data_IF_219614432137
#
_entry.id   IF_219614432137
#
_cell.length_a   1.000
_cell.length_b   1.000
_cell.length_c   1.000
_cell.angle_alpha   90.00
_cell.angle_beta   90.00
_cell.angle_gamma   90.00
#
_symmetry.space_group_name_H-M   'P 1'
#
loop_
_entity.id
_entity.type
_entity.pdbx_description
1 polymer ?
#
# COMPACT_ATOMS: atom_id res chain seq x y z
N UNK A 1 -12.02 -35.66 -37.21
CA UNK A 1 -11.19 -35.55 -35.73
C UNK A 1 -10.34 -34.43 -35.93
N UNK A 2 -10.48 -32.84 -36.56
CA UNK A 2 -9.56 -31.86 -36.25
C UNK A 2 -10.20 -31.07 -35.80
N UNK A 3 -12.04 -31.03 -35.71
CA UNK A 3 -12.74 -30.02 -35.02
C UNK A 3 -13.06 -30.12 -33.26
N UNK A 4 -12.69 -31.85 -33.21
CA UNK A 4 -12.64 -32.48 -31.14
C UNK A 4 -11.84 -31.76 -30.77
N UNK A 5 -10.35 -31.60 -31.52
CA UNK A 5 -9.13 -31.11 -30.76
C UNK A 5 -9.03 -29.39 -30.44
N UNK A 6 -10.48 -28.93 -30.75
CA UNK A 6 -10.37 -27.24 -30.66
C UNK A 6 -11.41 -26.87 -29.45
N UNK A 7 -12.31 -28.33 -29.36
CA UNK A 7 -12.91 -27.11 -28.08
C UNK A 7 -12.51 -27.60 -26.69
N UNK A 8 -11.18 -28.10 -26.72
CA UNK A 8 -10.48 -28.21 -24.93
C UNK A 8 -9.76 -27.17 -25.08
N UNK A 9 -9.14 -26.76 -26.07
CA UNK A 9 -8.23 -25.46 -25.43
C UNK A 9 -9.12 -24.28 -25.03
N UNK A 10 -10.37 -23.95 -25.38
CA UNK A 10 -11.24 -22.90 -24.49
C UNK A 10 -11.39 -23.54 -22.94
N UNK A 11 -11.35 -24.61 -22.27
CA UNK A 11 -11.34 -24.34 -20.87
C UNK A 11 -10.35 -23.95 -19.92
N UNK A 12 -10.31 -22.48 -19.87
CA UNK A 12 -9.59 -21.18 -19.36
C UNK A 12 -8.49 -21.60 -17.81
N UNK A 13 -7.51 -21.30 -18.08
CA UNK A 13 -7.35 -20.89 -16.75
C UNK A 13 -7.67 -19.84 -15.23
N UNK A 14 -9.27 -19.92 -15.56
CA UNK A 14 -9.67 -19.50 -14.59
C UNK A 14 -9.08 -19.82 -12.73
N UNK A 15 -8.13 -20.30 -12.58
CA UNK A 15 -7.48 -20.76 -11.34
C UNK A 15 -6.63 -19.53 -10.89
N UNK A 16 -6.60 -18.34 -11.66
CA UNK A 16 -5.53 -17.16 -11.25
C UNK A 16 -6.88 -15.93 -11.64
N UNK A 17 -8.25 -15.73 -11.21
CA UNK A 17 -8.53 -14.61 -10.45
C UNK A 17 -7.81 -13.92 -9.21
N UNK A 18 -7.13 -13.29 -9.57
CA UNK A 18 -6.36 -12.78 -7.90
C UNK A 18 -7.54 -12.51 -7.06
N UNK A 19 -7.85 -12.93 -6.06
CA UNK A 19 -8.69 -13.12 -5.18
C UNK A 19 -8.50 -11.58 -4.31
N UNK A 20 -9.51 -10.79 -4.31
CA UNK A 20 -9.54 -9.47 -3.95
C UNK A 20 -9.29 -9.56 -2.59
N UNK A 21 -8.12 -9.09 -1.71
CA UNK A 21 -7.90 -9.08 -0.29
C UNK A 21 -9.06 -8.63 0.40
N UNK A 22 -9.84 -7.46 0.53
CA UNK A 22 -10.62 -6.74 0.79
C UNK A 22 -12.17 -7.02 0.30
N UNK A 23 -13.41 -7.50 1.08
CA UNK A 23 -14.26 -7.96 0.68
C UNK A 23 -15.12 -6.42 -0.06
N UNK A 24 -16.11 -6.16 -0.84
CA UNK A 24 -16.66 -5.40 -1.38
C UNK A 24 -16.82 -4.25 -0.17
N UNK A 25 -17.50 -4.54 0.29
CA UNK A 25 -18.12 -3.32 1.56
C UNK A 25 -16.58 -3.20 2.50
N UNK A 26 -15.79 -3.54 2.09
CA UNK A 26 -14.64 -2.61 2.85
C UNK A 26 -13.67 -1.78 1.45
N UNK A 27 -13.97 -2.34 0.23
CA UNK A 27 -13.22 -1.71 -0.85
C UNK A 27 -14.17 -0.45 -1.06
N UNK A 28 -15.87 -0.89 -0.31
CA UNK A 28 -16.63 0.80 -0.62
C UNK A 28 -16.35 1.52 0.18
N UNK A 29 -15.49 1.13 1.25
CA UNK A 29 -15.44 2.11 2.83
C UNK A 29 -13.80 2.73 2.61
N UNK A 30 -12.68 2.26 1.98
CA UNK A 30 -11.56 3.09 1.18
C UNK A 30 -12.09 3.96 0.41
N UNK A 31 -12.54 3.80 -0.74
CA UNK A 31 -13.32 4.40 -1.47
C UNK A 31 -14.35 6.05 -1.15
N UNK A 32 -14.64 5.98 0.29
CA UNK A 32 -15.11 6.89 0.50
C UNK A 32 -14.11 7.70 1.85
N UNK A 33 -13.11 6.97 2.05
CA UNK A 33 -12.50 7.50 3.20
C UNK A 33 -11.28 7.93 2.38
N UNK A 34 -10.69 9.40 2.08
CA UNK A 34 -9.67 9.94 1.70
C UNK A 34 -8.84 10.64 2.48
N UNK A 35 -8.72 10.85 3.82
CA UNK A 35 -8.02 11.34 4.47
C UNK A 35 -7.25 10.21 4.85
N UNK A 36 -5.71 10.46 4.70
CA UNK A 36 -5.01 9.72 4.97
C UNK A 36 -4.37 9.10 6.50
N UNK A 37 -5.11 9.71 7.25
CA UNK A 37 -4.77 9.28 8.76
C UNK A 37 -5.98 8.36 9.37
N UNK A 38 -7.26 8.95 8.48
CA UNK A 38 -8.33 7.80 8.77
C UNK A 38 -8.34 6.34 8.08
N UNK A 39 -7.99 6.79 6.52
CA UNK A 39 -7.77 5.72 6.27
C UNK A 39 -6.66 4.42 6.94
N UNK A 40 -5.68 5.20 7.19
CA UNK A 40 -4.93 3.81 7.86
C UNK A 40 -5.30 3.48 9.07
N UNK A 41 -6.29 3.93 9.50
CA UNK A 41 -6.92 3.65 11.07
C UNK A 41 -8.09 2.58 10.38
N UNK A 42 -8.60 2.82 8.92
CA UNK A 42 -9.61 1.73 8.10
C UNK A 42 -8.88 0.23 8.16
N UNK A 43 -8.04 0.71 8.02
CA UNK A 43 -6.47 -0.41 7.27
C UNK A 43 -6.48 -1.78 8.52
N UNK A 44 -5.77 -1.19 9.69
CA UNK A 44 -5.64 -1.35 11.12
C UNK A 44 -7.01 -2.47 11.12
N UNK A 45 -8.32 -1.61 11.09
CA UNK A 45 -9.69 -2.22 11.56
C UNK A 45 -9.59 -3.48 10.70
N UNK A 46 -9.38 -3.31 9.45
CA UNK A 46 -9.44 -5.08 8.87
C UNK A 46 -8.43 -5.79 8.97
N UNK A 47 -7.02 -4.98 9.46
CA UNK A 47 -6.27 -6.33 9.81
C UNK A 47 -6.49 -7.01 11.07
N UNK A 48 -7.13 -6.44 11.89
CA UNK A 48 -7.76 -7.05 13.17
C UNK A 48 -8.75 -7.89 13.07
N UNK A 49 -10.07 -7.48 12.31
CA UNK A 49 -10.63 -8.75 11.51
C UNK A 49 -10.43 -9.78 11.32
N UNK A 50 -8.94 -10.09 10.17
CA UNK A 50 -8.47 -10.74 9.82
C UNK A 50 -7.37 -11.74 11.29
N UNK A 51 -7.13 -11.05 11.67
CA UNK A 51 -6.75 -11.70 13.31
C UNK A 51 -7.84 -11.85 13.84
N UNK A 52 -8.45 -11.89 14.25
CA UNK A 52 -10.02 -12.35 15.10
C UNK A 52 -10.24 -13.63 14.23
N UNK A 53 -10.84 -13.52 13.09
CA UNK A 53 -10.81 -14.48 11.86
C UNK A 53 -10.13 -15.70 12.18
N UNK A 54 -8.41 -15.53 11.72
CA UNK A 54 -7.45 -16.83 12.01
C UNK A 54 -7.81 -17.41 13.83
N UNK A 55 -8.26 -16.50 15.11
CA UNK A 55 -8.47 -17.18 15.85
C UNK A 55 -9.48 -17.94 16.16
N UNK A 56 -10.35 -17.64 15.50
CA UNK A 56 -11.63 -18.57 15.71
C UNK A 56 -11.55 -19.37 14.92
N UNK A 57 -10.84 -19.60 13.43
CA UNK A 57 -10.66 -20.79 12.97
C UNK A 57 -9.58 -21.85 13.74
N UNK A 58 -8.87 -21.48 14.52
CA UNK A 58 -7.80 -22.30 15.28
C UNK A 58 -8.48 -22.81 16.12
N UNK A 59 -9.28 -21.94 16.96
CA UNK A 59 -10.13 -22.44 18.16
C UNK A 59 -10.94 -24.20 17.41
N UNK A 60 -11.98 -23.26 16.59
CA UNK A 60 -13.05 -24.26 15.64
C UNK A 60 -12.24 -25.19 14.84
N UNK A 61 -12.14 -26.52 15.40
CA UNK A 61 -11.85 -27.74 14.09
C UNK A 61 -12.54 -27.78 13.73
N UNK A 62 -12.81 -27.37 12.35
CA UNK A 62 -13.33 -28.18 10.81
C UNK A 62 -12.45 -28.18 9.97
N UNK A 63 -13.22 -29.45 9.08
CA UNK A 63 -12.13 -29.94 7.62
C UNK A 63 -12.46 -28.85 6.96
N UNK A 64 -11.14 -28.38 6.50
CA UNK A 64 -10.72 -27.27 5.12
C UNK A 64 -10.16 -26.07 5.75
N UNK A 65 -10.45 -25.93 7.39
CA UNK A 65 -9.54 -24.66 7.67
C UNK A 65 -8.66 -24.36 7.50
N UNK A 66 -7.51 -25.20 7.18
CA UNK A 66 -6.54 -25.07 7.04
C UNK A 66 -6.11 -23.93 5.42
N UNK A 67 -6.98 -24.10 5.04
CA UNK A 67 -7.40 -23.33 3.48
C UNK A 67 -7.63 -22.26 3.77
N UNK A 68 -8.47 -21.86 4.37
CA UNK A 68 -9.38 -20.67 4.89
C UNK A 68 -8.11 -19.86 5.64
N UNK A 69 -7.36 -20.56 6.56
CA UNK A 69 -6.12 -20.00 7.30
C UNK A 69 -5.70 -19.36 6.68
N UNK A 70 -5.01 -20.55 5.76
CA UNK A 70 -3.62 -19.72 4.61
C UNK A 70 -4.33 -18.64 3.58
N UNK A 71 -5.56 -18.70 3.04
CA UNK A 71 -6.22 -17.49 2.29
C UNK A 71 -6.35 -16.13 3.74
N UNK A 72 -6.82 -16.27 4.75
CA UNK A 72 -6.96 -15.52 5.72
C UNK A 72 -5.49 -14.07 5.55
N UNK A 73 -4.37 -15.35 6.08
CA UNK A 73 -3.09 -14.70 6.29
C UNK A 73 -2.56 -14.15 5.01
N UNK A 74 -2.70 -14.68 3.82
CA UNK A 74 -2.30 -14.10 2.86
C UNK A 74 -2.75 -12.50 2.64
N UNK A 75 -4.27 -12.09 3.09
CA UNK A 75 -5.13 -11.10 3.07
C UNK A 75 -4.93 -10.46 3.99
N UNK A 76 -4.44 -10.60 4.81
CA UNK A 76 -3.98 -9.88 6.29
C UNK A 76 -2.81 -9.24 5.81
N UNK A 77 -1.61 -9.89 4.69
CA UNK A 77 -0.26 -9.58 4.93
C UNK A 77 -0.57 -8.16 3.67
N UNK A 78 -1.36 -8.24 2.71
CA UNK A 78 -1.72 -7.66 1.58
C UNK A 78 -2.31 -6.46 2.51
N UNK A 79 -3.15 -6.41 3.39
CA UNK A 79 -3.49 -5.35 4.31
C UNK A 79 -2.76 -4.21 5.01
N UNK A 80 -1.83 -4.86 4.92
CA UNK A 80 -0.18 -4.73 5.43
C UNK A 80 0.45 -3.56 4.65
N UNK A 81 0.55 -4.38 3.40
CA UNK A 81 1.19 -3.49 2.62
C UNK A 81 0.37 -2.48 1.74
N UNK A 82 -0.59 -2.56 1.75
CA UNK A 82 -1.57 -1.48 1.87
C UNK A 82 -1.58 0.01 2.23
N UNK A 83 -1.10 -0.68 3.60
CA UNK A 83 -0.91 0.69 5.10
C UNK A 83 0.06 1.08 4.53
N UNK A 84 0.88 0.71 4.18
CA UNK A 84 2.62 1.05 3.55
C UNK A 84 2.27 2.24 2.48
N UNK A 85 1.56 1.21 1.79
CA UNK A 85 1.33 2.15 0.43
C UNK A 85 0.40 3.69 0.65
N UNK A 86 -0.12 3.36 1.48
CA UNK A 86 -1.17 5.11 1.74
C UNK A 86 -0.25 6.00 2.62
N UNK A 87 0.53 4.89 3.90
CA UNK A 87 1.85 6.30 4.33
C UNK A 87 2.77 6.81 3.19
N UNK A 88 3.06 6.11 2.57
CA UNK A 88 4.26 6.20 1.78
C UNK A 88 3.73 7.01 0.71
N UNK A 89 2.51 7.43 -0.05
CA UNK A 89 1.73 8.34 -0.88
C UNK A 89 1.42 9.36 0.08
N UNK A 90 1.52 9.37 1.20
CA UNK A 90 0.84 10.60 2.27
C UNK A 90 2.46 11.64 2.23
N UNK A 91 3.61 10.47 2.78
CA UNK A 91 5.02 11.18 2.81
C UNK A 91 4.95 11.55 1.81
N UNK A 92 4.67 11.17 0.05
CA UNK A 92 5.76 12.18 -0.68
C UNK A 92 4.77 13.08 -1.03
N UNK A 93 3.38 13.27 -0.91
CA UNK A 93 2.51 14.44 -0.67
C UNK A 93 2.70 15.36 0.29
N UNK A 94 3.46 14.86 1.17
CA UNK A 94 3.85 15.90 2.49
C UNK A 94 3.24 16.15 3.36
N UNK A 95 1.56 14.90 3.48
CA UNK A 95 0.56 15.43 4.42
C UNK A 95 1.32 14.79 5.77
N UNK A 96 1.01 15.58 6.77
CA UNK A 96 1.29 15.07 7.83
C UNK A 96 0.00 13.90 8.53
N UNK A 97 0.82 12.57 8.67
CA UNK A 97 0.57 11.36 9.04
C UNK A 97 0.66 11.01 10.65
N UNK A 98 1.58 11.67 11.39
CA UNK A 98 1.74 11.35 12.80
C UNK A 98 0.99 10.44 13.44
N UNK A 99 -0.06 11.10 13.81
CA UNK A 99 -1.61 10.71 14.62
C UNK A 99 -1.45 8.75 14.23
N UNK A 100 -1.88 8.86 12.90
CA UNK A 100 -2.34 6.86 12.20
C UNK A 100 -1.09 6.47 12.35
N UNK A 101 0.12 6.90 11.95
CA UNK A 101 1.78 6.26 12.18
C UNK A 101 1.86 5.62 13.55
N UNK A 102 1.49 6.52 14.32
CA UNK A 102 1.11 6.23 16.04
C UNK A 102 0.50 5.27 15.85
N UNK A 103 -0.53 5.18 15.68
CA UNK A 103 -1.82 4.08 15.99
C UNK A 103 -1.61 3.03 15.43
N UNK A 104 -0.83 2.86 14.18
CA UNK A 104 -0.46 1.37 13.17
C UNK A 104 0.65 1.08 13.82
N UNK A 105 1.83 1.40 14.41
CA UNK A 105 2.85 1.00 14.60
C UNK A 105 2.29 0.41 16.13
N UNK A 106 2.07 0.81 16.91
CA UNK A 106 0.90 0.06 18.48
C UNK A 106 0.29 -0.97 17.95
N UNK A 107 -0.77 -1.32 16.65
CA UNK A 107 -1.68 -2.04 16.25
C UNK A 107 -0.66 -3.10 15.60
N UNK A 108 0.05 -2.93 14.88
CA UNK A 108 0.95 -4.02 14.09
C UNK A 108 1.81 -4.74 15.30
N UNK A 109 2.46 -4.05 16.02
CA UNK A 109 3.17 -4.87 17.59
C UNK A 109 2.11 -5.64 18.11
N UNK A 110 0.70 -5.23 18.60
CA UNK A 110 -0.14 -5.88 19.09
C UNK A 110 -0.57 -7.52 17.97
N UNK A 111 -0.78 -6.91 16.74
CA UNK A 111 -0.92 -8.13 15.57
C UNK A 111 0.06 -9.32 15.44
N UNK A 112 1.68 -8.60 15.45
CA UNK A 112 2.82 -9.36 15.09
C UNK A 112 2.41 -10.35 16.57
N UNK A 113 2.61 -9.46 17.79
CA UNK A 113 2.67 -10.76 18.87
C UNK A 113 1.40 -11.85 19.04
N UNK A 114 0.15 -11.77 17.71
CA UNK A 114 -0.81 -12.23 17.99
C UNK A 114 -0.44 -13.63 17.12
N UNK A 115 0.22 -12.97 16.08
CA UNK A 115 0.29 -13.94 15.07
C UNK A 115 1.63 -15.28 15.37
N UNK A 116 2.57 -14.43 16.32
CA UNK A 116 3.76 -15.42 16.90
C UNK A 116 2.87 -16.48 17.86
N UNK A 117 1.99 -15.95 18.68
CA UNK A 117 1.25 -16.52 19.79
C UNK A 117 0.39 -18.10 18.97
N UNK A 118 0.06 -17.82 17.41
CA UNK A 118 -0.27 -18.57 16.56
C UNK A 118 0.33 -19.71 16.75
N UNK A 119 2.05 -19.09 15.84
CA UNK A 119 2.86 -19.76 15.07
C UNK A 119 3.47 -21.06 16.37
N UNK A 120 3.63 -20.42 18.00
CA UNK A 120 3.96 -21.31 19.27
C UNK A 120 2.91 -21.94 19.83
N UNK A 121 1.46 -21.84 19.38
CA UNK A 121 0.79 -22.72 19.73
C UNK A 121 0.51 -24.42 18.79
N UNK A 122 1.43 -24.03 18.10
CA UNK A 122 1.46 -25.57 17.06
C UNK A 122 0.75 -25.92 16.35
N UNK A 123 -0.16 -25.78 16.21
CA UNK A 123 -2.10 -26.64 15.19
C UNK A 123 -0.91 -27.98 14.60
N UNK A 124 -2.04 -28.83 14.62
CA UNK A 124 -1.89 -30.10 14.14
C UNK A 124 -1.78 -29.67 13.12
N UNK A 125 -1.74 -28.50 11.99
CA UNK A 125 -2.34 -28.41 10.60
C UNK A 125 -1.19 -27.33 10.01
N UNK A 126 -0.52 -27.15 11.09
CA UNK A 126 0.53 -25.92 10.92
C UNK A 126 1.23 -25.96 9.84
N UNK A 127 1.80 -27.19 9.64
CA UNK A 127 2.94 -27.75 8.08
C UNK A 127 1.70 -26.98 6.63
N UNK A 128 0.29 -26.62 6.87
CA UNK A 128 -0.39 -26.15 5.33
C UNK A 128 0.30 -24.67 5.48
N UNK A 129 0.04 -24.02 6.43
CA UNK A 129 0.17 -22.67 6.69
C UNK A 129 1.38 -22.03 7.24
N UNK A 130 2.33 -22.61 7.61
CA UNK A 130 3.48 -22.08 8.30
C UNK A 130 4.27 -21.13 7.19
N UNK A 131 4.51 -21.32 6.41
CA UNK A 131 5.45 -20.15 5.40
C UNK A 131 4.23 -19.38 5.19
N UNK A 132 3.07 -18.80 5.21
CA UNK A 132 2.67 -17.68 5.24
C UNK A 132 2.14 -17.20 6.53
N UNK A 133 2.15 -17.81 7.18
CA UNK A 133 2.24 -17.45 8.72
C UNK A 133 3.84 -16.64 9.44
N UNK A 134 4.52 -17.22 9.10
CA UNK A 134 5.90 -16.91 9.08
C UNK A 134 6.14 -15.19 8.47
N UNK A 135 5.65 -15.98 7.01
CA UNK A 135 5.68 -14.42 6.41
C UNK A 135 4.77 -13.33 6.38
N UNK A 136 3.47 -13.08 7.08
CA UNK A 136 2.57 -12.29 7.83
C UNK A 136 3.34 -11.90 8.95
N UNK A 137 3.95 -12.75 9.89
CA UNK A 137 4.43 -12.50 11.04
C UNK A 137 6.07 -11.11 10.62
N UNK A 138 6.72 -11.38 9.84
CA UNK A 138 7.75 -10.99 9.16
C UNK A 138 7.45 -9.51 8.64
N UNK A 139 6.61 -9.46 7.70
CA UNK A 139 5.99 -8.52 6.95
C UNK A 139 5.48 -7.44 8.18
N UNK A 140 4.99 -7.70 8.98
CA UNK A 140 4.19 -7.13 10.54
C UNK A 140 5.06 -6.50 11.26
N UNK A 141 6.34 -7.16 11.73
CA UNK A 141 7.04 -6.42 12.21
C UNK A 141 8.08 -5.53 11.57
N UNK A 142 8.26 -5.45 9.80
CA UNK A 142 9.15 -4.86 8.86
C UNK A 142 8.12 -3.53 8.98
N UNK A 143 6.94 -3.29 9.33
CA UNK A 143 5.63 -2.45 9.06
C UNK A 143 5.62 -1.61 10.10
N UNK A 144 6.22 -2.43 11.41
CA UNK A 144 5.94 -1.71 12.58
C UNK A 144 7.04 -1.38 12.81
N UNK A 145 8.28 -1.45 12.41
CA UNK A 145 9.68 -1.04 12.63
C UNK A 145 9.67 0.19 11.77
N UNK A 146 9.19 0.28 10.43
CA UNK A 146 8.55 1.69 9.32
C UNK A 146 7.62 2.26 9.88
N UNK A 147 7.20 1.96 11.10
CA UNK A 147 5.81 3.03 11.07
C UNK A 147 6.43 4.07 12.62
N UNK A 148 7.37 3.61 13.05
CA UNK A 148 7.94 4.19 14.16
C UNK A 148 9.19 4.70 13.77
N UNK A 149 9.59 5.08 12.60
CA UNK A 149 11.18 5.77 11.99
C UNK A 149 10.24 6.98 12.22
N UNK A 150 11.92 7.94 12.06
CA UNK A 150 11.73 9.33 11.79
C UNK A 150 10.93 9.48 9.88
N UNK A 151 9.57 10.31 10.48
CA UNK A 151 9.31 10.60 8.63
C UNK A 151 10.05 11.70 7.89
N UNK A 152 10.89 12.39 8.36
CA UNK A 152 12.04 13.11 7.13
C UNK A 152 13.18 12.01 6.93
N UNK A 153 13.51 10.93 7.32
CA UNK A 153 14.33 9.68 7.25
C UNK A 153 13.37 8.88 6.19
N UNK A 154 12.30 8.29 6.75
CA UNK A 154 11.51 7.61 5.55
C UNK A 154 11.53 8.34 4.14
N UNK A 155 10.75 9.65 3.99
CA UNK A 155 10.65 10.67 3.47
C UNK A 155 11.54 10.67 2.59
N UNK A 156 13.25 10.98 2.72
CA UNK A 156 14.51 10.66 2.29
C UNK A 156 14.97 9.49 1.32
N UNK A 157 14.66 8.14 2.48
CA UNK A 157 14.91 7.05 1.49
C UNK A 157 13.74 6.98 0.45
N UNK A 158 12.24 7.13 0.86
CA UNK A 158 11.50 7.17 -0.78
C UNK A 158 11.77 8.09 -1.60
N UNK A 159 12.16 9.19 -1.34
CA UNK A 159 12.94 9.78 -2.63
C UNK A 159 14.10 9.03 -3.33
N UNK A 160 15.10 8.66 -2.57
CA UNK A 160 16.35 7.99 -3.01
C UNK A 160 15.71 6.50 -3.86
N UNK A 161 14.43 5.90 -3.24
CA UNK A 161 13.53 4.96 -4.08
C UNK A 161 12.93 5.66 -5.66
N UNK A 162 12.30 6.83 -5.37
CA UNK A 162 11.61 7.30 -6.76
C UNK A 162 12.40 7.53 -7.51
N UNK A 163 13.79 7.91 -7.00
CA UNK A 163 14.96 8.34 -8.28
C UNK A 163 15.21 7.09 -9.13
N UNK A 164 15.28 6.19 -7.71
CA UNK A 164 16.42 4.89 -8.94
C UNK A 164 14.95 4.30 -9.71
N UNK A 165 14.01 3.76 -9.04
CA UNK A 165 12.73 3.45 -10.00
C UNK A 165 12.58 4.56 -11.59
N UNK A 166 12.98 5.39 -11.33
CA UNK A 166 12.79 6.53 -12.46
C UNK A 166 13.81 6.09 -13.25
N UNK A 167 15.14 6.25 -13.03
CA UNK A 167 15.98 5.74 -13.71
C UNK A 167 16.11 4.21 -14.44
N UNK A 168 15.45 3.90 -13.74
CA UNK A 168 15.75 2.04 -13.89
C UNK A 168 14.50 2.08 -15.15
N UNK A 169 12.92 2.87 -15.19
CA UNK A 169 11.99 2.82 -16.02
C UNK A 169 12.46 3.41 -17.58
N UNK A 170 13.22 4.80 -17.12
CA UNK A 170 13.83 5.60 -18.20
C UNK A 170 15.07 4.52 -19.57
N UNK A 171 15.98 3.80 -18.71
CA UNK A 171 16.83 2.86 -19.52
C UNK A 171 15.95 1.92 -19.89
N UNK A 172 15.01 1.53 -19.51
CA UNK A 172 14.07 0.34 -19.97
C UNK A 172 13.16 0.61 -21.28
N UNK A 173 13.06 2.27 -21.17
CA UNK A 173 12.26 3.00 -22.22
C UNK A 173 13.22 3.65 -23.56
N UNK A 174 11.99 3.40 -24.83
CA UNK A 174 12.13 3.93 -25.79
C UNK A 174 13.10 5.68 -25.56
N UNK A 175 14.03 6.26 -26.64
CA UNK A 175 14.21 7.30 -26.63
C UNK A 175 13.04 8.49 -26.82
N UNK A 176 12.46 7.96 -27.66
CA UNK A 176 10.82 8.82 -28.10
C UNK A 176 9.98 9.11 -26.92
N UNK A 177 10.00 8.39 -25.83
CA UNK A 177 9.42 8.20 -24.68
C UNK A 177 9.86 8.75 -23.25
N UNK A 178 10.97 8.70 -23.41
CA UNK A 178 11.92 9.48 -22.94
C UNK A 178 11.87 11.37 -23.06
N UNK A 179 12.14 11.58 -24.11
CA UNK A 179 11.81 12.88 -24.78
C UNK A 179 10.58 13.67 -24.92
N UNK A 180 9.40 12.82 -25.08
CA UNK A 180 8.20 12.89 -24.56
C UNK A 180 7.94 13.32 -23.06
N UNK A 181 8.23 12.71 -22.25
CA UNK A 181 8.32 12.64 -20.32
C UNK A 181 8.94 14.28 -20.50
N UNK A 182 10.44 14.14 -20.64
CA UNK A 182 11.24 15.66 -20.04
C UNK A 182 10.52 16.48 -21.28
N UNK A 183 9.87 16.45 -22.17
CA UNK A 183 9.44 17.82 -22.50
C UNK A 183 8.20 18.26 -21.97
N UNK A 184 7.06 17.44 -21.15
CA UNK A 184 6.16 17.05 -20.65
C UNK A 184 6.14 17.89 -18.93
N UNK A 185 7.79 18.09 -18.63
CA UNK A 185 8.09 18.21 -17.50
C UNK A 185 8.52 19.16 -17.59
N UNK A 186 9.30 19.48 -18.34
CA UNK A 186 9.44 21.43 -18.47
C UNK A 186 8.31 22.31 -18.88
N UNK A 187 7.55 21.84 -19.49
CA UNK A 187 6.12 22.68 -20.25
C UNK A 187 5.43 22.78 -18.28
N UNK A 188 5.68 21.55 -17.24
CA UNK A 188 4.55 21.55 -16.37
C UNK A 188 5.38 22.88 -15.28
N UNK A 189 7.30 22.50 -15.16
CA UNK A 189 8.22 23.65 -14.40
C UNK A 189 7.57 25.00 -15.02
N UNK A 190 7.88 24.96 -16.05
CA UNK A 190 7.34 26.35 -16.87
C UNK A 190 6.13 27.06 -16.30
N UNK A 191 4.95 25.87 -16.49
CA UNK A 191 3.55 26.61 -15.98
C UNK A 191 3.56 27.15 -14.57
N UNK A 192 4.36 26.61 -13.64
CA UNK A 192 4.40 26.34 -12.29
C UNK A 192 4.92 27.89 -12.23
N UNK A 193 6.20 28.38 -12.54
CA UNK A 193 6.80 29.48 -12.32
C UNK A 193 5.89 30.77 -12.91
N UNK A 194 5.37 30.47 -14.21
CA UNK A 194 4.44 31.52 -14.61
C UNK A 194 3.16 31.88 -13.71
N UNK A 195 2.43 30.79 -13.38
CA UNK A 195 1.66 30.77 -11.96
C UNK A 195 2.29 31.40 -10.86
N UNK A 196 3.45 31.55 -10.61
CA UNK A 196 4.19 32.07 -9.20
C UNK A 196 4.59 33.76 -9.22
N UNK A 197 4.60 33.94 -10.98
CA UNK A 197 4.31 35.38 -11.13
C UNK A 197 2.69 35.93 -11.52
N UNK A 198 2.13 36.04 -10.33
CA UNK A 198 0.87 36.88 -9.92
C UNK A 198 0.88 38.03 -10.97
N UNK A 199 -0.23 38.44 -11.99
CA UNK A 199 -0.66 39.39 -12.83
C UNK A 199 -0.58 41.20 -11.95
N UNK A 200 0.24 41.69 -12.01
CA UNK A 200 0.44 42.55 -11.11
C UNK A 200 -0.83 43.91 -11.60
N UNK A 201 -1.75 44.47 -10.67
CA UNK A 201 -2.63 45.42 -11.33
C UNK A 201 -2.16 46.60 -11.96
N UNK A 202 -0.37 46.68 -11.75
CA UNK A 202 0.09 47.94 -11.77
C UNK A 202 0.22 48.35 -13.64
N UNK A 203 -0.15 50.25 -13.52
CA UNK A 203 -0.10 50.38 -15.24
C UNK A 203 1.21 50.49 -15.28
N UNK A 204 1.82 50.22 -16.72
CA UNK A 204 3.23 50.44 -16.61
C UNK A 204 3.68 52.04 -16.35
N UNK A 205 4.14 52.06 -15.13
CA UNK A 205 4.83 53.36 -14.51
C UNK A 205 4.86 53.70 -13.01
N UNK A 206 4.20 53.33 -12.93
CA UNK A 206 3.86 52.64 -11.22
C UNK A 206 5.07 51.86 -10.57
N UNK A 207 5.51 53.09 -9.22
CA UNK A 207 6.68 52.50 -8.58
C UNK A 207 5.87 52.53 -6.94
N UNK A 208 6.56 51.59 -6.18
CA UNK A 208 6.03 51.48 -5.33
C UNK A 208 6.12 52.43 -4.00
N UNK A 209 4.63 52.91 -3.32
CA UNK A 209 5.11 53.72 -2.31
C UNK A 209 5.43 53.23 -0.96
N UNK A 210 6.72 53.23 -0.59
CA UNK A 210 6.99 52.96 0.81
C UNK A 210 5.81 53.30 1.67
N UNK A 211 5.02 52.48 2.06
CA UNK A 211 4.44 52.79 3.96
C UNK A 211 5.49 52.98 4.91
N UNK A 212 5.12 53.59 5.52
CA UNK A 212 6.58 53.84 6.68
C UNK A 212 5.48 52.64 7.63
#
# INVERSE_FOLDING_TARGET
>A
MRILLMLILLLAPVAAQDRDFLTADEVDQVRLVQEPNERLLLYVRFARLRIELLRQLIEKDKPGRSIVIHDTLEDYTKIIEAMDTVADDAIRRKVDIKVGLTEVAKAEQEMAAALRRIAEAKPKDIARYEFVLTSAIETTEDSAELSNRDLGERAGELAVRDKKDRQEREEMSTPDVVAARKAEEKKAAEAESKKKKAPTLRRKGEVPTERK
#
